data_IF_423627618493
#
_entry.id   IF_423627618493
#
_cell.length_a   1.000
_cell.length_b   1.000
_cell.length_c   1.000
_cell.angle_alpha   90.00
_cell.angle_beta   90.00
_cell.angle_gamma   90.00
#
_symmetry.space_group_name_H-M   'P 1'
#
loop_
_entity.id
_entity.type
_entity.pdbx_description
1 polymer ?
#
# COMPACT_ATOMS: atom_id res chain seq x y z
N UNK A 1 6.33 -4.30 -0.61
CA UNK A 1 6.16 -4.02 -1.51
C UNK A 1 6.41 -3.94 -2.91
N UNK A 2 5.83 -3.94 -3.87
CA UNK A 2 6.00 -3.56 -5.43
C UNK A 2 6.59 -2.02 -5.44
N UNK A 3 6.19 -1.02 -5.02
CA UNK A 3 6.51 0.16 -5.18
C UNK A 3 7.85 0.65 -4.10
N UNK A 4 8.19 -0.20 -3.25
CA UNK A 4 9.52 -0.27 -1.80
C UNK A 4 10.37 -0.36 -3.09
N UNK A 5 10.45 -0.97 -3.79
CA UNK A 5 11.89 -1.90 -4.94
C UNK A 5 11.38 -0.75 -5.91
N UNK A 6 10.49 -0.07 -6.16
CA UNK A 6 11.35 0.52 -7.64
C UNK A 6 12.04 1.89 -7.27
N UNK A 7 13.17 1.12 -7.94
CA UNK A 7 14.60 2.06 -8.06
C UNK A 7 14.24 3.10 -9.36
N UNK A 8 13.67 2.60 -10.36
CA UNK A 8 13.52 2.92 -10.84
C UNK A 8 12.37 3.99 -11.89
N UNK A 9 12.00 4.50 -10.44
CA UNK A 9 11.05 5.65 -10.58
C UNK A 9 9.48 5.30 -11.39
N UNK A 10 9.47 4.09 -12.03
CA UNK A 10 8.34 3.23 -12.94
C UNK A 10 6.92 3.70 -12.24
N UNK A 11 6.80 3.70 -11.49
CA UNK A 11 5.49 3.59 -10.38
C UNK A 11 5.10 5.10 -9.78
N UNK A 12 4.48 5.82 -10.54
CA UNK A 12 3.98 6.98 -9.65
C UNK A 12 3.23 7.18 -8.49
N UNK A 13 2.14 6.40 -8.27
CA UNK A 13 1.33 6.35 -6.65
C UNK A 13 1.23 4.79 -6.44
N UNK A 14 0.60 4.44 -5.91
CA UNK A 14 0.17 3.11 -5.38
C UNK A 14 -0.99 3.18 -4.06
N UNK A 15 -2.15 2.28 -4.24
CA UNK A 15 -3.02 2.44 -3.17
C UNK A 15 -2.78 0.66 -2.63
N UNK A 16 -2.58 0.90 -1.14
CA UNK A 16 -2.61 -0.64 -0.58
C UNK A 16 -4.44 -0.58 0.14
N UNK A 17 -4.62 -1.90 0.58
CA UNK A 17 -6.28 -2.04 1.17
C UNK A 17 -5.90 -3.47 1.75
N UNK A 18 -6.12 -3.33 3.05
CA UNK A 18 -5.85 -4.49 4.46
C UNK A 18 -4.37 -4.69 4.00
N UNK A 19 -3.30 -4.08 3.85
CA UNK A 19 -2.05 -4.42 3.27
C UNK A 19 -1.23 -5.38 4.59
N UNK A 20 -0.41 -6.34 4.85
CA UNK A 20 0.04 -7.23 5.27
C UNK A 20 1.41 -6.43 5.32
N UNK A 21 1.65 -6.40 6.55
CA UNK A 21 3.18 -5.44 6.85
C UNK A 21 4.35 -6.31 7.40
N UNK A 22 3.82 -7.08 8.15
CA UNK A 22 4.98 -7.63 8.82
C UNK A 22 4.49 -8.85 8.99
N UNK A 23 5.48 -10.36 8.33
CA UNK A 23 4.34 -11.88 8.74
C UNK A 23 4.71 -12.25 10.21
N UNK A 24 5.75 -11.61 11.13
CA UNK A 24 5.64 -12.22 12.03
C UNK A 24 4.17 -11.48 12.93
N UNK A 25 3.07 -10.41 12.44
CA UNK A 25 1.75 -10.70 13.37
C UNK A 25 0.62 -11.28 12.72
N UNK A 26 1.26 -11.93 11.32
CA UNK A 26 0.36 -12.78 10.87
C UNK A 26 -0.03 -14.26 11.05
N UNK A 27 -0.76 -14.69 10.43
CA UNK A 27 -1.41 -16.10 10.78
C UNK A 27 0.04 -17.10 10.94
N UNK A 28 0.79 -17.73 11.91
CA UNK A 28 1.68 -18.81 11.95
C UNK A 28 1.56 -19.89 10.88
N UNK A 29 0.21 -20.33 10.48
CA UNK A 29 0.18 -21.42 9.85
C UNK A 29 0.68 -20.96 7.85
N UNK A 30 0.77 -19.78 7.85
CA UNK A 30 0.85 -19.33 6.29
C UNK A 30 2.58 -18.90 6.45
N UNK A 31 2.59 -18.21 7.73
CA UNK A 31 4.24 -17.66 7.70
C UNK A 31 5.13 -18.37 8.08
N UNK A 32 4.74 -20.38 9.17
CA UNK A 32 5.72 -20.65 8.99
C UNK A 32 6.10 -21.84 7.76
N UNK A 33 4.79 -21.68 6.98
CA UNK A 33 4.79 -22.63 5.88
C UNK A 33 5.58 -22.00 4.35
N UNK A 34 5.20 -20.90 4.33
CA UNK A 34 5.69 -19.78 3.17
C UNK A 34 6.67 -19.03 3.51
N UNK A 35 6.92 -18.57 4.12
CA UNK A 35 7.69 -17.34 5.13
C UNK A 35 9.21 -17.62 5.85
N UNK A 36 8.87 -18.22 6.98
CA UNK A 36 10.33 -19.07 7.75
C UNK A 36 10.57 -19.76 6.86
N UNK A 37 12.13 -19.98 6.63
CA UNK A 37 13.41 -21.28 6.54
C UNK A 37 13.74 -21.63 7.42
N UNK A 38 13.81 -22.98 8.09
CA UNK A 38 14.43 -23.59 9.20
C UNK A 38 16.25 -23.12 9.54
N UNK A 39 16.45 -22.79 7.92
CA UNK A 39 17.53 -22.63 8.10
C UNK A 39 18.24 -21.28 8.20
N UNK A 40 17.56 -20.26 8.67
CA UNK A 40 17.26 -18.52 7.86
C UNK A 40 17.01 -17.94 9.28
N UNK A 41 17.36 -18.47 10.80
CA UNK A 41 17.10 -18.15 11.59
C UNK A 41 16.30 -17.22 12.04
N UNK A 42 15.16 -16.70 10.83
CA UNK A 42 14.30 -15.50 10.93
C UNK A 42 14.23 -14.13 10.23
N UNK A 43 15.44 -14.68 9.53
CA UNK A 43 16.02 -13.48 8.67
C UNK A 43 14.71 -13.04 7.71
N UNK A 44 14.30 -14.34 7.04
CA UNK A 44 13.46 -13.88 5.92
C UNK A 44 11.86 -13.10 6.79
N UNK A 45 12.16 -13.16 7.94
CA UNK A 45 10.94 -12.44 8.77
C UNK A 45 11.38 -10.44 8.34
N UNK A 46 12.58 -10.54 8.98
CA UNK A 46 13.13 -9.61 8.92
C UNK A 46 12.93 -8.65 7.38
N UNK A 47 13.22 -9.41 6.08
CA UNK A 47 13.60 -8.82 4.96
C UNK A 47 12.31 -9.00 4.24
N UNK A 48 10.79 -9.33 4.86
CA UNK A 48 9.91 -9.10 4.17
C UNK A 48 9.30 -8.42 5.15
N UNK A 49 9.48 -7.44 6.47
CA UNK A 49 8.81 -6.40 6.83
C UNK A 49 9.21 -5.08 6.14
N UNK A 50 7.82 -4.39 5.55
CA UNK A 50 7.89 -3.68 5.26
C UNK A 50 8.15 -2.20 5.86
N UNK A 51 8.03 -1.98 7.23
CA UNK A 51 7.98 -1.23 8.09
C UNK A 51 9.67 -1.27 8.12
N UNK A 52 10.23 -1.83 7.91
CA UNK A 52 12.10 -1.47 7.63
C UNK A 52 12.50 -0.79 6.94
N UNK A 53 11.38 -0.69 5.61
CA UNK A 53 11.60 -0.37 4.41
C UNK A 53 11.26 0.66 4.08
N UNK A 54 10.57 1.69 5.22
CA UNK A 54 9.65 2.52 4.79
C UNK A 54 10.76 3.78 4.23
N UNK A 55 12.12 4.11 4.30
CA UNK A 55 12.86 5.27 3.92
C UNK A 55 12.46 4.87 2.05
N UNK A 56 12.10 3.97 1.63
CA UNK A 56 12.27 3.77 0.06
C UNK A 56 10.84 4.34 -0.67
N UNK A 57 10.20 4.72 0.65
CA UNK A 57 8.21 5.29 0.25
C UNK A 57 8.67 6.91 -0.42
N UNK A 58 9.71 7.34 -0.04
CA UNK A 58 10.11 9.31 0.62
C UNK A 58 9.77 9.60 -0.99
N UNK A 59 9.93 9.44 -1.99
CA UNK A 59 9.41 9.70 -2.70
C UNK A 59 8.33 9.35 -3.67
N UNK A 60 7.78 8.77 -3.06
CA UNK A 60 6.46 7.73 -3.75
C UNK A 60 5.47 8.04 -2.64
N UNK A 61 4.18 8.35 -3.52
CA UNK A 61 2.90 8.87 -3.56
C UNK A 61 1.84 7.21 -3.12
N UNK A 62 1.71 7.25 -2.18
CA UNK A 62 0.62 6.11 -1.70
C UNK A 62 -0.59 6.37 -0.46
N UNK A 63 -1.56 5.55 -0.96
CA UNK A 63 -2.88 5.42 0.03
C UNK A 63 -3.37 4.22 0.48
N UNK A 64 -3.16 4.20 1.89
CA UNK A 64 -3.44 3.28 2.98
C UNK A 64 -4.83 3.35 3.05
N UNK A 65 -5.49 2.18 2.79
CA UNK A 65 -6.94 1.62 3.90
C UNK A 65 -6.71 0.71 4.17
N UNK A 66 -8.08 0.51 5.46
CA UNK A 66 -7.73 -0.53 6.08
C UNK A 66 -9.06 -0.21 7.05
N UNK A 67 -10.15 -1.85 7.16
CA UNK A 67 -10.54 -1.98 7.83
C UNK A 67 -10.49 -2.34 9.62
N UNK A 68 -10.90 -1.55 10.47
CA UNK A 68 -10.99 -1.39 11.93
C UNK A 68 -11.24 -3.10 12.92
N UNK A 69 -12.44 -3.62 12.09
CA UNK A 69 -12.96 -5.23 11.86
C UNK A 69 -12.06 -6.61 11.41
N UNK A 70 -11.14 -6.40 10.77
CA UNK A 70 -10.64 -7.25 9.83
C UNK A 70 -10.07 -7.94 10.96
N UNK A 71 -10.56 -9.30 10.90
CA UNK A 71 -9.80 -10.47 11.58
C UNK A 71 -9.24 -11.53 10.54
N UNK A 72 -9.10 -10.98 9.59
CA UNK A 72 -8.08 -11.87 8.52
C UNK A 72 -6.50 -11.20 8.72
N UNK A 73 -6.57 -9.72 8.55
CA UNK A 73 -5.01 -8.92 8.61
C UNK A 73 -5.30 -7.93 9.72
N UNK A 74 -4.70 -8.00 11.03
CA UNK A 74 -5.07 -7.05 11.84
C UNK A 74 -4.97 -5.33 11.35
N UNK A 75 -5.42 -4.45 11.95
CA UNK A 75 -5.38 -3.37 11.52
C UNK A 75 -4.03 -2.77 11.86
N UNK A 76 -3.90 -3.11 13.12
CA UNK A 76 -2.34 -3.31 13.73
C UNK A 76 -0.90 -3.19 12.58
N UNK A 77 -1.27 -4.21 11.54
CA UNK A 77 -0.56 -4.06 10.27
C UNK A 77 -0.11 -2.74 9.15
N UNK A 78 -0.93 -2.02 9.43
CA UNK A 78 -1.10 -0.89 8.53
C UNK A 78 -0.82 0.46 9.79
N UNK A 79 -1.31 0.36 11.17
CA UNK A 79 -1.00 1.49 12.53
C UNK A 79 1.01 1.06 12.37
N UNK A 80 1.60 0.03 12.49
CA UNK A 80 3.00 -0.04 12.69
C UNK A 80 3.56 0.67 10.85
N UNK A 81 2.93 0.49 10.20
CA UNK A 81 3.98 1.06 8.84
C UNK A 81 3.19 2.64 8.77
N UNK A 82 2.36 2.64 9.34
CA UNK A 82 1.73 4.60 9.29
C UNK A 82 2.99 4.99 11.02
N UNK A 83 3.06 4.48 11.74
CA UNK A 83 3.95 4.47 12.59
C UNK A 83 5.36 4.89 12.15
N UNK A 84 5.96 3.77 11.41
CA UNK A 84 7.28 3.71 10.79
C UNK A 84 7.40 5.16 9.93
N UNK A 85 6.42 5.29 8.76
CA UNK A 85 6.58 6.08 7.82
C UNK A 85 6.24 7.53 8.58
N UNK A 86 5.56 7.93 9.66
CA UNK A 86 5.94 9.08 10.70
C UNK A 86 7.16 9.37 10.83
N UNK A 87 7.43 8.53 11.43
CA UNK A 87 9.13 8.65 11.92
C UNK A 87 9.85 8.86 10.94
N UNK A 88 10.20 8.64 9.82
CA UNK A 88 10.79 8.78 8.63
C UNK A 88 10.48 10.13 8.10
N UNK A 89 9.76 11.11 8.18
CA UNK A 89 8.76 11.98 7.71
C UNK A 89 8.16 11.65 6.12
N UNK A 90 7.77 10.52 5.87
CA UNK A 90 7.23 10.05 4.73
C UNK A 90 6.30 10.70 4.22
N UNK A 91 5.15 11.77 4.19
CA UNK A 91 3.90 11.96 3.83
C UNK A 91 2.95 10.77 2.75
N UNK A 92 1.92 9.94 3.35
CA UNK A 92 0.65 9.28 3.13
C UNK A 92 -0.54 9.63 3.00
N UNK A 93 -1.56 9.00 2.10
CA UNK A 93 -2.77 9.42 2.32
C UNK A 93 -3.33 8.19 3.40
N UNK A 94 -4.09 7.86 4.33
CA UNK A 94 -4.42 6.96 5.06
C UNK A 94 -6.33 6.92 5.57
N UNK A 95 -7.08 6.11 4.83
CA UNK A 95 -8.44 6.05 4.66
C UNK A 95 -8.94 5.00 6.15
N UNK A 96 -9.71 4.62 7.15
CA UNK A 96 -9.91 3.96 7.49
C UNK A 96 -11.51 3.78 7.89
N UNK A 97 -11.94 2.54 7.36
CA UNK A 97 -12.61 2.03 7.55
C UNK A 97 -13.68 1.40 8.91
N UNK A 98 -14.17 2.02 9.72
CA UNK A 98 -14.69 1.51 11.16
C UNK A 98 -15.22 0.34 11.49
N UNK A 99 -15.60 -0.27 11.87
CA UNK A 99 -16.65 -1.91 11.39
C UNK A 99 -16.29 -2.53 10.98
N UNK A 100 -15.83 -2.71 9.79
CA UNK A 100 -15.44 -3.45 8.72
C UNK A 100 -14.85 -4.12 8.84
N UNK A 101 -14.74 -5.68 8.30
CA UNK A 101 -13.85 -6.27 7.86
C UNK A 101 -13.04 -6.37 6.91
N UNK A 102 -12.66 -7.68 6.43
CA UNK A 102 -11.41 -7.54 5.49
C UNK A 102 -12.09 -7.58 3.81
N UNK A 103 -13.37 -7.74 3.76
CA UNK A 103 -14.02 -7.78 2.51
C UNK A 103 -14.40 -6.33 2.12
N UNK A 104 -14.47 -5.43 3.12
CA UNK A 104 -15.27 -3.99 3.26
C UNK A 104 -16.65 -3.83 2.66
N UNK A 105 -17.42 -4.56 3.01
CA UNK A 105 -18.68 -4.99 2.14
C UNK A 105 -19.59 -4.13 2.58
N UNK A 106 -19.30 -3.11 3.64
CA UNK A 106 -20.40 -2.33 3.84
C UNK A 106 -20.21 -1.01 3.40
N UNK A 107 -19.24 -0.78 2.51
CA UNK A 107 -18.36 0.16 2.61
C UNK A 107 -17.80 0.37 1.15
N UNK A 108 -18.35 -0.78 0.26
CA UNK A 108 -17.42 -1.02 -1.27
C UNK A 108 -17.33 0.06 -1.82
N UNK A 109 -18.09 0.52 -2.23
CA UNK A 109 -18.85 1.77 -2.96
C UNK A 109 -17.85 3.21 -2.78
N UNK A 110 -17.79 3.29 -1.47
CA UNK A 110 -17.16 4.11 -0.85
C UNK A 110 -15.32 3.97 -1.41
N UNK A 111 -15.14 2.85 -0.92
CA UNK A 111 -13.75 2.33 -1.14
C UNK A 111 -13.16 2.63 -2.47
N UNK A 112 -14.22 2.03 -3.40
CA UNK A 112 -13.57 2.31 -5.08
C UNK A 112 -13.72 3.89 -5.50
N UNK A 113 -14.36 4.53 -4.89
CA UNK A 113 -14.86 6.36 -5.33
C UNK A 113 -13.78 6.54 -4.40
N UNK A 114 -12.85 6.31 -3.30
CA UNK A 114 -11.62 6.85 -2.85
C UNK A 114 -10.42 6.37 -3.39
N UNK A 115 -10.45 5.34 -4.05
CA UNK A 115 -9.30 4.73 -5.05
C UNK A 115 -9.02 5.32 -6.14
N UNK A 116 -10.51 5.93 -6.93
CA UNK A 116 -10.80 6.41 -8.07
C UNK A 116 -10.17 8.16 -7.70
N UNK A 117 -10.96 8.71 -6.68
CA UNK A 117 -10.55 10.01 -6.32
C UNK A 117 -8.52 10.02 -6.66
N UNK A 118 -8.32 9.27 -5.56
CA UNK A 118 -6.71 8.86 -4.92
C UNK A 118 -5.38 8.81 -6.89
N UNK A 119 -6.04 8.20 -7.73
CA UNK A 119 -5.59 7.87 -8.88
C UNK A 119 -6.09 9.16 -9.86
N UNK A 120 -7.24 9.83 -9.75
CA UNK A 120 -7.43 11.44 -10.68
C UNK A 120 -6.44 11.80 -10.53
N UNK A 121 -6.36 12.83 -8.94
CA UNK A 121 -5.38 13.25 -8.39
C UNK A 121 -3.60 13.12 -8.64
N UNK A 122 -3.70 12.16 -8.58
CA UNK A 122 -2.23 11.24 -9.06
C UNK A 122 -1.28 11.38 -9.81
N UNK A 123 -2.15 10.36 -11.08
CA UNK A 123 -1.78 10.23 -12.30
C UNK A 123 -2.55 11.35 -13.30
N UNK A 124 -3.58 12.04 -13.42
CA UNK A 124 -4.13 12.65 -14.38
C UNK A 124 -3.74 14.46 -14.54
N UNK A 125 -3.40 14.65 -13.51
CA UNK A 125 -2.42 15.90 -13.23
C UNK A 125 -1.56 16.31 -13.82
N UNK A 126 -0.77 15.57 -14.87
CA UNK A 126 -0.07 15.77 -16.15
C UNK A 126 -1.15 16.53 -17.08
N UNK A 127 -0.81 17.54 -17.09
CA UNK A 127 -1.75 18.52 -18.58
C UNK A 127 -0.98 18.60 -19.04
N UNK A 128 -0.36 17.54 -19.55
CA UNK A 128 -1.08 17.31 -21.20
C UNK A 128 -1.89 16.75 -22.04
N UNK A 129 -2.60 18.08 -22.33
CA UNK A 129 -3.52 18.29 -22.94
C UNK A 129 -3.92 17.18 -23.73
N UNK A 130 -4.70 15.77 -23.46
CA UNK A 130 -4.67 15.03 -24.31
C UNK A 130 -5.62 15.53 -25.86
N UNK A 131 -5.94 16.24 -25.85
CA UNK A 131 -6.25 16.88 -27.01
C UNK A 131 -5.20 17.44 -28.42
N UNK A 132 -4.37 17.66 -27.85
CA UNK A 132 -2.99 17.83 -29.09
C UNK A 132 -2.81 16.99 -29.29
N UNK A 133 -2.41 15.94 -28.56
CA UNK A 133 -1.97 14.68 -29.12
C UNK A 133 -2.78 13.74 -30.05
N UNK A 134 -4.02 13.95 -30.16
CA UNK A 134 -5.18 13.65 -30.98
C UNK A 134 -4.77 14.01 -32.45
N UNK A 135 -4.49 15.45 -32.24
CA UNK A 135 -4.83 16.05 -33.66
C UNK A 135 -3.34 16.31 -34.14
N UNK A 136 -2.05 16.01 -33.68
CA UNK A 136 -0.66 16.02 -34.30
C UNK A 136 -0.36 14.73 -35.37
N UNK A 137 -1.17 13.42 -35.49
CA UNK A 137 -1.08 12.37 -35.95
C UNK A 137 -1.68 12.00 -36.95
N UNK A 138 -2.19 13.61 -37.36
CA UNK A 138 -2.88 13.61 -39.00
C UNK A 138 -2.58 14.57 -39.72
N UNK A 139 -0.68 14.74 -39.72
CA UNK A 139 -0.39 15.62 -41.13
C UNK A 139 1.13 15.29 -41.15
#
# INVERSE_FOLDING_TARGET
>A
MMLASDSENVLKCGAAINPIVSFKYYNSFFTERYVIQPADNGRALLDSDLSMKVGNFASKKYLLIHGTADTQVHEQHTAILTKSLIEVGVMFRHQVYVDENHSLSGVIAHVYQTIEAYFEENFLNDNQDWTTAFFLSKT
#
